data_IF_484270937899
#
_entry.id   IF_484270937899
#
_cell.length_a   1.000
_cell.length_b   1.000
_cell.length_c   1.000
_cell.angle_alpha   90.00
_cell.angle_beta   90.00
_cell.angle_gamma   90.00
#
_symmetry.space_group_name_H-M   'P 1'
#
loop_
_entity.id
_entity.type
_entity.pdbx_description
1 polymer ?
#
# COMPACT_ATOMS: atom_id res chain seq x y z
N UNK A 1 13.36 13.51 -6.59
CA UNK A 1 12.88 14.57 -6.87
C UNK A 1 13.65 15.18 -8.67
N UNK A 2 14.86 15.00 -8.55
CA UNK A 2 14.78 15.44 -10.00
C UNK A 2 14.37 14.78 -11.55
N UNK A 3 14.52 13.81 -11.26
CA UNK A 3 13.02 12.66 -12.25
C UNK A 3 12.34 12.92 -12.08
N UNK A 4 11.29 13.54 -11.34
CA UNK A 4 10.07 13.47 -10.93
C UNK A 4 10.08 15.21 -11.42
N UNK A 5 10.98 15.94 -11.32
CA UNK A 5 10.85 17.61 -11.88
C UNK A 5 10.92 17.04 -13.58
N UNK A 6 12.01 16.36 -14.18
CA UNK A 6 12.21 16.56 -15.50
C UNK A 6 10.78 15.65 -16.29
N UNK A 7 10.37 14.83 -15.64
CA UNK A 7 8.96 13.68 -15.90
C UNK A 7 8.37 13.18 -15.18
N UNK A 8 7.27 13.84 -14.85
CA UNK A 8 6.70 12.84 -13.46
C UNK A 8 5.42 12.04 -13.58
N UNK A 9 5.21 11.70 -14.92
CA UNK A 9 4.94 10.75 -15.69
C UNK A 9 5.52 9.31 -16.45
N UNK A 10 6.54 9.78 -16.80
CA UNK A 10 7.85 8.80 -17.55
C UNK A 10 7.96 7.21 -16.83
N UNK A 11 8.28 7.32 -15.82
CA UNK A 11 8.39 5.97 -15.25
C UNK A 11 8.31 6.08 -13.75
N UNK A 12 8.29 5.36 -13.08
CA UNK A 12 8.49 5.15 -11.33
C UNK A 12 9.90 5.83 -11.18
N UNK A 13 9.67 6.56 -9.83
CA UNK A 13 10.97 7.01 -9.45
C UNK A 13 11.78 6.62 -8.28
N UNK A 14 11.60 4.95 -7.97
CA UNK A 14 12.52 4.37 -7.47
C UNK A 14 13.58 4.28 -8.05
N UNK A 15 14.68 3.88 -7.38
CA UNK A 15 16.26 3.56 -7.64
C UNK A 15 16.48 2.76 -9.06
N UNK A 16 15.71 1.72 -8.35
CA UNK A 16 15.90 0.68 -9.82
C UNK A 16 15.38 0.83 -10.48
N UNK A 17 14.38 1.42 -10.83
CA UNK A 17 13.56 1.70 -12.51
C UNK A 17 14.30 3.01 -12.81
N UNK A 18 15.08 3.84 -12.22
CA UNK A 18 15.83 4.69 -12.59
C UNK A 18 17.03 4.43 -13.46
N UNK A 19 17.66 3.38 -12.61
CA UNK A 19 19.12 2.83 -13.02
C UNK A 19 18.43 2.32 -14.32
N UNK A 20 17.85 1.52 -14.42
CA UNK A 20 17.73 0.99 -16.16
C UNK A 20 16.92 1.69 -16.81
N UNK A 21 16.30 3.00 -16.48
CA UNK A 21 15.87 3.71 -17.51
C UNK A 21 16.91 5.03 -18.31
N UNK A 22 17.45 5.74 -16.84
CA UNK A 22 18.42 6.38 -17.84
C UNK A 22 20.02 5.77 -17.91
N UNK A 23 20.37 4.90 -17.18
CA UNK A 23 21.81 3.86 -16.95
C UNK A 23 21.54 2.88 -17.59
N UNK A 24 20.89 2.33 -18.40
CA UNK A 24 20.81 1.04 -18.75
C UNK A 24 21.22 -0.30 -17.67
N UNK A 25 21.46 0.25 -16.48
CA UNK A 25 21.63 -0.81 -15.41
C UNK A 25 20.76 -1.20 -14.58
N UNK A 26 21.00 -3.04 -14.67
CA UNK A 26 20.11 -3.82 -13.51
C UNK A 26 20.36 -4.01 -12.05
N UNK A 27 19.94 -3.18 -11.37
CA UNK A 27 20.92 -3.06 -9.43
C UNK A 27 20.14 -4.42 -9.25
N UNK A 28 21.39 -5.09 -8.31
CA UNK A 28 21.07 -5.93 -6.48
C UNK A 28 18.98 -5.73 -6.92
N UNK A 29 18.73 -6.91 -6.74
CA UNK A 29 17.39 -6.21 -5.74
C UNK A 29 17.33 -6.54 -4.27
N UNK A 30 16.51 -6.12 -3.63
CA UNK A 30 16.86 -6.05 -2.21
C UNK A 30 16.45 -7.93 -1.72
N UNK A 31 15.65 -8.62 -2.44
CA UNK A 31 15.32 -9.59 -2.17
C UNK A 31 16.08 -10.52 -2.38
N UNK A 32 17.02 -10.31 -3.41
CA UNK A 32 18.25 -11.48 -3.48
C UNK A 32 19.31 -11.73 -2.13
N UNK A 33 19.42 -10.18 -1.20
CA UNK A 33 20.26 -10.26 -0.58
C UNK A 33 19.72 -10.45 0.93
N UNK A 34 18.12 -10.24 1.36
CA UNK A 34 17.64 -10.11 2.28
C UNK A 34 16.30 -11.17 2.27
N UNK A 35 16.07 -12.02 1.11
CA UNK A 35 14.84 -12.72 0.88
C UNK A 35 13.53 -11.85 0.97
N UNK A 36 12.77 -12.86 0.47
CA UNK A 36 10.97 -12.34 0.13
C UNK A 36 10.41 -12.80 1.21
N UNK A 37 9.06 -12.34 1.27
CA UNK A 37 7.89 -12.70 1.79
C UNK A 37 7.99 -13.34 2.99
N UNK A 38 7.88 -14.53 3.19
CA UNK A 38 8.14 -15.14 4.85
C UNK A 38 9.16 -15.45 5.28
N UNK A 39 10.02 -15.82 4.02
CA UNK A 39 11.63 -15.77 4.34
C UNK A 39 12.71 -14.48 4.74
N UNK A 40 12.00 -13.30 4.12
CA UNK A 40 12.45 -12.05 3.86
C UNK A 40 13.06 -11.56 5.36
N UNK A 41 14.51 -11.82 5.76
CA UNK A 41 15.10 -11.70 6.98
C UNK A 41 15.53 -9.70 6.98
N UNK A 42 15.68 -9.66 8.32
CA UNK A 42 16.08 -8.30 8.69
C UNK A 42 17.30 -7.75 7.89
N UNK A 43 17.84 -6.49 7.22
CA UNK A 43 18.75 -5.80 6.46
C UNK A 43 20.14 -6.21 7.70
N UNK A 44 19.79 -5.94 8.79
CA UNK A 44 20.85 -6.20 9.61
C UNK A 44 21.21 -7.79 10.39
N UNK A 45 20.64 -8.63 9.18
CA UNK A 45 20.87 -10.02 9.44
C UNK A 45 21.49 -10.76 8.51
N UNK A 46 21.39 -10.11 7.20
CA UNK A 46 22.28 -9.97 5.92
C UNK A 46 23.89 -10.19 6.27
N UNK A 47 24.58 -11.10 5.65
CA UNK A 47 25.94 -11.22 6.21
C UNK A 47 26.61 -9.93 5.63
N UNK A 48 27.87 -9.53 6.02
CA UNK A 48 28.55 -8.46 6.08
C UNK A 48 28.76 -8.19 4.32
N UNK A 49 29.56 -9.12 3.64
CA UNK A 49 30.19 -9.05 2.28
C UNK A 49 28.79 -8.55 1.41
N UNK A 50 27.48 -9.78 1.44
CA UNK A 50 26.29 -9.19 0.66
C UNK A 50 25.89 -7.81 1.14
N UNK A 51 26.11 -7.64 2.27
CA UNK A 51 25.16 -6.09 2.55
C UNK A 51 26.29 -5.16 2.11
N UNK A 52 26.96 -5.07 2.16
CA UNK A 52 28.52 -4.03 1.45
C UNK A 52 28.22 -4.04 0.31
N UNK A 53 28.25 -5.22 -0.60
CA UNK A 53 28.05 -4.67 -2.20
C UNK A 53 27.12 -4.04 -2.12
N UNK A 54 25.86 -4.60 -1.90
CA UNK A 54 24.36 -3.81 -1.90
C UNK A 54 24.33 -2.63 -1.85
N UNK A 55 25.16 -2.09 -0.50
CA UNK A 55 24.90 -1.02 -0.13
C UNK A 55 25.90 0.23 -1.28
N UNK A 56 27.14 -0.09 -1.37
CA UNK A 56 27.82 0.50 -2.16
C UNK A 56 27.18 0.39 -3.46
N UNK A 57 26.68 -0.34 -4.09
CA UNK A 57 26.14 -0.77 -5.66
C UNK A 57 25.02 0.93 -5.42
N UNK A 58 24.16 0.96 -4.62
CA UNK A 58 23.02 1.89 -4.14
C UNK A 58 23.45 3.35 -4.56
N UNK A 59 24.72 3.33 -3.36
CA UNK A 59 25.71 4.86 -3.54
C UNK A 59 26.21 5.03 -4.84
N UNK A 60 27.02 4.26 -5.49
CA UNK A 60 27.49 4.05 -6.96
C UNK A 60 26.19 4.64 -7.90
N UNK A 61 24.96 3.83 -7.80
CA UNK A 61 24.05 4.28 -8.34
C UNK A 61 23.66 5.57 -8.12
N UNK A 62 23.32 6.15 -6.89
CA UNK A 62 22.74 7.11 -6.40
C UNK A 62 23.40 8.04 -7.49
N UNK A 63 24.72 8.28 -7.59
CA UNK A 63 25.64 8.97 -7.63
C UNK A 63 25.61 9.43 -9.32
N UNK A 64 25.80 7.99 -9.83
CA UNK A 64 25.99 8.19 -11.50
C UNK A 64 24.66 8.69 -11.96
N UNK A 65 23.11 8.54 -11.41
CA UNK A 65 21.79 8.84 -11.56
C UNK A 65 22.00 10.14 -11.25
N UNK A 66 22.40 11.19 -10.32
CA UNK A 66 22.66 12.37 -9.70
C UNK A 66 22.93 13.10 -10.86
N UNK A 67 24.25 12.76 -11.31
CA UNK A 67 25.34 13.24 -12.43
C UNK A 67 24.68 13.31 -13.37
N UNK A 68 23.91 12.09 -14.20
CA UNK A 68 23.16 12.70 -15.12
C UNK A 68 22.06 13.07 -15.32
N UNK A 69 20.75 13.18 -14.64
CA UNK A 69 20.09 14.27 -14.25
C UNK A 69 20.29 15.34 -14.45
N UNK A 70 21.42 15.92 -13.37
CA UNK A 70 21.83 17.48 -13.46
C UNK A 70 22.22 17.56 -14.51
N UNK A 71 22.78 16.65 -15.45
CA UNK A 71 22.74 16.78 -16.91
C UNK A 71 21.54 17.61 -17.62
N UNK A 72 20.87 16.69 -17.64
CA UNK A 72 19.46 16.94 -18.44
C UNK A 72 18.55 18.15 -17.87
N UNK A 73 19.14 18.65 -16.58
CA UNK A 73 18.56 19.88 -16.09
C UNK A 73 19.26 21.29 -16.35
N UNK A 74 20.18 20.99 -16.90
CA UNK A 74 21.51 21.93 -16.77
C UNK A 74 20.70 23.12 -17.83
N UNK A 75 19.95 22.55 -18.67
CA UNK A 75 19.02 23.37 -19.76
C UNK A 75 17.85 23.91 -19.43
N UNK A 76 17.61 23.53 -18.70
CA UNK A 76 16.10 23.39 -17.87
C UNK A 76 15.96 24.66 -16.92
N UNK A 77 16.05 25.74 -16.75
CA UNK A 77 16.28 26.81 -16.08
C UNK A 77 15.12 27.15 -15.04
N UNK A 78 13.91 26.82 -15.39
CA UNK A 78 12.33 26.62 -15.11
C UNK A 78 12.27 25.41 -13.69
N UNK A 79 12.89 24.52 -14.53
CA UNK A 79 12.45 23.31 -13.57
C UNK A 79 13.94 23.10 -12.64
N UNK A 80 14.81 24.00 -12.79
CA UNK A 80 16.13 24.12 -11.46
C UNK A 80 15.30 24.75 -10.73
N UNK A 81 14.79 26.22 -11.16
CA UNK A 81 14.31 26.98 -10.03
C UNK A 81 13.16 26.50 -9.38
N UNK A 82 12.32 25.69 -10.33
CA UNK A 82 11.35 24.90 -9.58
C UNK A 82 11.57 23.59 -8.53
N UNK A 83 12.53 23.06 -8.49
CA UNK A 83 13.40 22.16 -7.16
C UNK A 83 14.02 23.06 -6.31
N UNK A 84 15.03 24.18 -6.70
CA UNK A 84 15.74 24.42 -5.82
C UNK A 84 14.72 25.24 -4.92
N UNK A 85 13.93 26.10 -5.18
CA UNK A 85 12.93 27.23 -5.14
C UNK A 85 11.56 26.29 -4.32
N UNK A 86 11.50 25.05 -4.39
CA UNK A 86 10.18 24.66 -3.95
C UNK A 86 10.38 23.41 -3.67
N UNK A 87 10.36 22.41 -4.33
CA UNK A 87 11.12 20.85 -4.42
C UNK A 87 11.63 20.68 -2.89
N UNK A 88 13.02 21.14 -3.20
CA UNK A 88 14.39 21.25 -1.69
C UNK A 88 13.82 21.93 -0.40
N UNK A 89 13.15 23.27 0.04
CA UNK A 89 12.66 23.51 0.73
C UNK A 89 11.43 22.57 1.60
N UNK A 90 10.43 22.02 0.75
CA UNK A 90 9.30 20.66 0.65
C UNK A 90 10.20 20.13 1.43
N UNK A 91 10.61 19.60 0.72
CA UNK A 91 11.50 18.54 2.06
C UNK A 91 11.86 18.60 3.29
N UNK A 92 12.50 19.89 3.80
CA UNK A 92 12.75 20.21 5.04
C UNK A 92 11.73 20.50 5.43
N UNK A 93 10.76 20.81 5.25
CA UNK A 93 9.15 21.04 5.89
C UNK A 93 8.54 19.39 5.84
N UNK A 94 8.81 18.55 5.19
CA UNK A 94 8.13 17.41 5.25
C UNK A 94 9.13 16.47 6.40
N UNK A 95 10.43 16.50 6.33
CA UNK A 95 11.10 16.13 7.70
C UNK A 95 10.70 16.57 8.74
N UNK A 96 10.42 17.41 9.33
CA UNK A 96 9.54 18.38 10.28
C UNK A 96 8.82 18.23 10.70
N UNK A 97 7.80 17.82 9.77
CA UNK A 97 6.04 17.09 10.13
C UNK A 97 6.49 16.00 10.15
N UNK A 98 7.18 14.82 9.60
CA UNK A 98 7.75 12.96 9.97
C UNK A 98 8.49 12.98 11.29
N UNK A 99 8.83 13.81 11.79
CA UNK A 99 10.23 14.02 12.72
C UNK A 99 8.59 14.48 14.27
N UNK A 100 8.20 15.23 13.78
CA UNK A 100 7.42 15.59 15.36
C UNK A 100 5.47 15.22 14.96
N UNK A 101 5.33 13.95 13.98
CA UNK A 101 4.76 12.83 13.74
C UNK A 101 3.11 13.25 14.65
N UNK A 102 2.48 12.67 14.58
CA UNK A 102 0.85 13.28 14.94
C UNK A 102 0.87 11.94 16.54
N UNK A 103 0.26 12.77 17.43
CA UNK A 103 -0.10 12.36 18.89
C UNK A 103 -1.38 11.43 18.26
N UNK A 104 -1.20 10.21 19.40
CA UNK A 104 -2.59 9.24 19.14
C UNK A 104 -2.70 9.47 20.44
N UNK A 105 -4.42 9.39 20.71
CA UNK A 105 -4.96 8.93 21.76
C UNK A 105 -5.10 7.46 22.24
N UNK A 106 -3.84 6.88 22.66
CA UNK A 106 -4.09 5.24 22.84
C UNK A 106 -5.05 4.35 23.50
N UNK A 107 -5.56 5.53 24.53
CA UNK A 107 -6.33 5.01 25.34
C UNK A 107 -8.02 5.08 24.58
N UNK A 108 -8.04 6.32 24.33
CA UNK A 108 -9.54 6.14 23.18
C UNK A 108 -9.11 5.19 22.06
N UNK A 109 -8.28 5.12 21.25
CA UNK A 109 -8.38 3.60 20.67
C UNK A 109 -8.35 2.16 21.25
N UNK A 110 -8.18 2.34 22.79
CA UNK A 110 -8.26 0.92 23.01
C UNK A 110 -9.78 0.94 23.45
N UNK A 111 -10.20 2.23 24.23
CA UNK A 111 -11.89 2.36 24.46
C UNK A 111 -12.35 1.85 23.54
N UNK A 112 -12.80 2.64 22.29
CA UNK A 112 -12.93 2.55 21.32
C UNK A 112 -12.94 0.92 20.48
N UNK A 113 -12.21 -0.07 20.32
CA UNK A 113 -11.61 -1.04 20.29
C UNK A 113 -12.51 -1.73 20.84
N UNK A 114 -12.64 -1.65 22.02
CA UNK A 114 -13.14 -2.82 22.60
C UNK A 114 -15.05 -2.46 22.58
N UNK A 115 -15.51 -0.97 22.44
CA UNK A 115 -16.74 -0.93 22.16
C UNK A 115 -16.73 -1.93 20.73
N UNK A 116 -16.53 -1.51 19.89
CA UNK A 116 -16.24 -2.19 18.44
C UNK A 116 -16.20 -3.43 18.29
N UNK A 117 -15.37 -4.31 19.17
CA UNK A 117 -15.35 -5.49 19.60
C UNK A 117 -17.13 -6.09 20.43
N UNK A 118 -17.61 -5.58 21.01
CA UNK A 118 -18.83 -5.80 22.07
C UNK A 118 -19.37 -5.84 20.26
N UNK A 119 -19.31 -4.80 19.64
CA UNK A 119 -20.84 -4.48 18.53
C UNK A 119 -20.48 -5.45 17.31
N UNK A 120 -19.33 -5.80 17.24
CA UNK A 120 -19.22 -7.09 16.44
C UNK A 120 -19.71 -8.23 17.13
N UNK A 121 -19.45 -8.84 17.94
CA UNK A 121 -20.06 -10.27 18.71
C UNK A 121 -21.79 -10.04 18.31
N UNK A 122 -22.50 -8.88 19.04
CA UNK A 122 -23.73 -8.69 19.05
C UNK A 122 -24.56 -8.72 17.36
N UNK A 123 -23.49 -7.63 16.61
CA UNK A 123 -23.98 -8.12 15.63
C UNK A 123 -23.72 -10.21 14.47
N UNK A 124 -22.42 -10.26 15.13
CA UNK A 124 -22.32 -11.79 14.56
C UNK A 124 -23.65 -12.34 14.90
N UNK A 125 -24.05 -12.10 16.58
CA UNK A 125 -25.07 -13.41 17.08
C UNK A 125 -26.42 -13.08 16.13
N UNK A 126 -26.47 -11.95 15.72
CA UNK A 126 -28.12 -11.29 14.76
C UNK A 126 -28.01 -12.09 13.46
N UNK A 127 -26.70 -12.23 13.27
CA UNK A 127 -26.57 -12.48 11.86
C UNK A 127 -26.43 -14.36 11.90
N UNK A 128 -25.87 -14.83 12.83
CA UNK A 128 -26.47 -16.36 13.00
C UNK A 128 -27.56 -16.88 13.58
N UNK A 129 -28.49 -15.93 13.96
CA UNK A 129 -30.05 -16.09 14.43
C UNK A 129 -30.53 -16.19 13.09
N UNK A 130 -30.41 -15.02 11.72
CA UNK A 130 -30.88 -14.86 10.66
C UNK A 130 -30.92 -15.84 9.76
N UNK A 131 -29.04 -16.61 10.03
CA UNK A 131 -28.99 -17.34 9.33
C UNK A 131 -29.07 -18.36 9.38
N UNK A 132 -29.76 -19.38 10.56
CA UNK A 132 -29.70 -20.50 10.93
C UNK A 132 -28.57 -21.48 11.70
N UNK A 133 -26.90 -20.45 11.51
CA UNK A 133 -26.40 -21.41 11.67
C UNK A 133 -25.00 -20.39 12.06
N UNK A 134 -24.42 -20.97 12.42
CA UNK A 134 -23.08 -19.77 12.19
C UNK A 134 -22.05 -20.59 11.01
N UNK A 135 -21.25 -19.18 10.72
CA UNK A 135 -20.15 -19.11 9.36
C UNK A 135 -19.55 -17.76 9.48
N UNK A 136 -18.36 -18.15 8.45
CA UNK A 136 -17.20 -16.99 8.76
C UNK A 136 -17.97 -16.24 7.80
N UNK A 137 -18.02 -14.92 8.59
CA UNK A 137 -18.82 -13.57 7.73
C UNK A 137 -17.84 -13.11 7.25
N UNK A 138 -16.31 -13.13 7.09
CA UNK A 138 -14.46 -12.45 6.26
C UNK A 138 -14.60 -13.73 5.60
N UNK A 139 -15.62 -14.86 5.04
CA UNK A 139 -15.62 -15.15 3.79
C UNK A 139 -16.35 -15.41 2.76
N UNK A 140 -16.18 -14.94 1.60
CA UNK A 140 -17.02 -13.96 0.49
C UNK A 140 -17.81 -15.67 0.32
N UNK A 141 -17.11 -16.46 0.21
CA UNK A 141 -17.59 -17.75 -0.61
C UNK A 141 -18.90 -18.34 0.73
N UNK A 142 -19.01 -18.68 1.81
CA UNK A 142 -19.83 -19.05 2.86
C UNK A 142 -21.31 -17.68 2.83
N UNK A 143 -20.64 -16.24 2.98
CA UNK A 143 -21.75 -15.41 2.40
C UNK A 143 -22.82 -15.23 1.35
N UNK A 144 -21.92 -15.99 0.27
CA UNK A 144 -22.44 -16.19 -1.19
C UNK A 144 -23.66 -17.32 -0.69
N UNK A 145 -23.23 -18.79 -0.37
CA UNK A 145 -24.09 -19.61 0.31
C UNK A 145 -25.17 -19.32 1.19
N UNK A 146 -24.96 -18.26 2.17
CA UNK A 146 -26.17 -18.09 3.17
C UNK A 146 -26.93 -16.66 3.12
N UNK A 147 -26.54 -16.06 1.85
CA UNK A 147 -27.41 -15.04 0.95
C UNK A 147 -27.88 -15.17 0.35
N UNK A 148 -27.53 -16.31 -0.63
CA UNK A 148 -28.22 -16.47 -1.95
C UNK A 148 -28.36 -17.42 -2.12
N UNK A 149 -27.93 -18.73 -1.70
CA UNK A 149 -28.59 -20.31 -1.72
C UNK A 149 -29.67 -20.13 -1.04
N UNK A 150 -29.20 -19.67 0.96
CA UNK A 150 -30.24 -20.34 1.69
C UNK A 150 -31.24 -19.38 1.95
N UNK A 151 -30.77 -18.23 2.10
CA UNK A 151 -32.03 -16.89 2.36
C UNK A 151 -32.92 -16.08 0.96
N UNK A 152 -32.55 -17.05 -0.22
CA UNK A 152 -32.79 -17.45 -1.68
C UNK A 152 -33.05 -15.30 -1.83
N UNK A 153 -31.85 -14.73 -1.72
CA UNK A 153 -32.15 -13.07 -1.61
C UNK A 153 -31.84 -13.07 -3.39
N UNK A 154 -31.79 -11.17 -3.93
CA UNK A 154 -31.81 -11.91 -5.60
C UNK A 154 -29.90 -11.13 -5.46
N UNK A 155 -29.71 -11.60 -6.61
CA UNK A 155 -28.56 -11.67 -6.99
C UNK A 155 -28.47 -10.26 -7.71
N UNK A 156 -27.93 -9.16 -7.35
CA UNK A 156 -28.11 -7.68 -7.66
C UNK A 156 -26.60 -7.50 -8.43
N UNK A 157 -25.30 -8.09 -8.15
CA UNK A 157 -24.20 -7.58 -8.81
C UNK A 157 -22.96 -9.34 -8.97
N UNK A 158 -22.81 -9.30 -9.92
CA UNK A 158 -21.57 -10.75 -10.01
C UNK A 158 -20.43 -10.08 -10.13
N UNK A 159 -19.89 -10.77 -9.63
CA UNK A 159 -17.95 -10.49 -9.78
C UNK A 159 -17.64 -10.89 -11.43
N UNK A 160 -16.48 -10.29 -11.99
CA UNK A 160 -15.64 -10.82 -13.18
C UNK A 160 -15.86 -12.08 -13.48
N UNK A 161 -15.84 -13.08 -12.55
CA UNK A 161 -15.84 -14.43 -12.66
C UNK A 161 -17.30 -14.98 -12.60
N UNK A 162 -18.35 -14.21 -12.86
CA UNK A 162 -20.01 -14.48 -13.00
C UNK A 162 -20.12 -15.31 -11.31
N UNK A 163 -20.01 -15.22 -10.03
CA UNK A 163 -20.19 -15.32 -9.24
C UNK A 163 -21.21 -14.01 -8.80
N UNK A 164 -21.98 -14.66 -7.73
CA UNK A 164 -22.75 -13.46 -6.71
C UNK A 164 -21.72 -12.86 -6.27
N UNK A 165 -22.00 -11.21 -6.20
CA UNK A 165 -21.37 -10.18 -5.50
C UNK A 165 -21.50 -10.17 -4.19
N UNK A 166 -21.05 -10.19 -3.16
CA UNK A 166 -20.67 -9.90 -1.79
C UNK A 166 -19.91 -8.92 -1.31
N UNK A 167 -19.79 -7.57 -2.11
CA UNK A 167 -19.14 -6.26 -1.58
C UNK A 167 -19.64 -5.63 -1.04
N UNK A 168 -19.25 -4.34 -0.27
CA UNK A 168 -20.38 -3.50 0.26
C UNK A 168 -21.25 -3.01 -0.17
N UNK A 169 -21.29 -2.35 -1.55
CA UNK A 169 -22.09 -1.34 -2.01
C UNK A 169 -23.04 -2.51 -2.19
N UNK A 170 -23.13 -4.10 -2.44
CA UNK A 170 -24.36 -5.16 -2.98
C UNK A 170 -25.00 -5.49 -1.67
N UNK A 171 -24.25 -5.12 -0.13
CA UNK A 171 -24.80 -5.94 0.60
C UNK A 171 -25.64 -4.54 1.38
N UNK A 172 -25.15 -3.44 1.20
CA UNK A 172 -26.23 -2.19 1.61
C UNK A 172 -27.34 -1.88 1.19
N UNK A 173 -26.88 -1.99 -0.30
CA UNK A 173 -28.45 -2.48 -1.46
C UNK A 173 -29.25 -3.34 -0.79
N UNK A 174 -28.95 -4.84 -0.55
CA UNK A 174 -29.48 -5.80 -0.23
C UNK A 174 -30.36 -5.19 1.26
N UNK A 175 -29.73 -4.57 2.39
CA UNK A 175 -29.83 -4.49 3.44
C UNK A 175 -31.18 -3.19 3.71
N UNK A 176 -31.27 -2.40 2.49
CA UNK A 176 -32.06 -1.06 2.03
C UNK A 176 -33.73 -1.88 1.75
N UNK A 177 -33.54 -3.06 1.01
CA UNK A 177 -34.98 -4.00 0.37
C UNK A 177 -34.97 -5.04 1.50
N UNK A 178 -34.03 -5.79 2.62
CA UNK A 178 -34.39 -6.82 3.59
C UNK A 178 -33.79 -6.46 4.70
N UNK A 179 -34.51 -7.04 5.65
CA UNK A 179 -34.07 -7.35 6.95
C UNK A 179 -32.72 -7.75 6.97
N UNK A 180 -31.51 -7.46 6.70
CA UNK A 180 -30.15 -7.97 7.04
C UNK A 180 -29.29 -7.76 8.31
#
# INVERSE_FOLDING_TARGET
>A
LMSYVLNSTGTRHGLDRLSVYYLNYEPMKYEEVAGSASKQINFAQVEIPAATFYAAEDADITLRLFNHLNGMLKDQPKLINLLTSIEYPMLQSLIRVETNGAKIDAQMLAEYSDELAIKIEELSKAAFKMAGEEFNMDSPKQLVEILYNKLDLPVLKKTPKGQPSTNEDTLQRLAEEYDL
#
